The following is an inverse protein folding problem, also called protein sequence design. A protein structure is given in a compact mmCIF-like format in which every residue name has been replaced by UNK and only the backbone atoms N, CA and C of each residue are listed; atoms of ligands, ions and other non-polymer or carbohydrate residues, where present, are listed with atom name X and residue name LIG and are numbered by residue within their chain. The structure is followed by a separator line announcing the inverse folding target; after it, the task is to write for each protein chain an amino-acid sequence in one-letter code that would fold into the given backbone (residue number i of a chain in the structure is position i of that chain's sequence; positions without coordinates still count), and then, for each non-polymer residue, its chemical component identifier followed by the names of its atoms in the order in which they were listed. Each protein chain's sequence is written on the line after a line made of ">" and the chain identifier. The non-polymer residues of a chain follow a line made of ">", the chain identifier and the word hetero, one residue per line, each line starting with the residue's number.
data_IF_015364123113
#
_entry.id   IF_015364123113
#
_cell.length_a   1.000
_cell.length_b   1.000
_cell.length_c   1.000
_cell.angle_alpha   90.00
_cell.angle_beta   90.00
_cell.angle_gamma   90.00
#
_symmetry.space_group_name_H-M   'P 1'
#
loop_
_entity.id
_entity.type
_entity.pdbx_description
1 polymer ?
#
# COMPACT_ATOMS: atom_id res chain seq x y z
N UNK A 1 13.10 20.67 -3.32
CA UNK A 1 13.18 19.28 -3.81
C UNK A 1 11.29 18.89 -3.78
N UNK A 2 11.16 18.20 -4.78
CA UNK A 2 9.68 17.41 -5.38
C UNK A 2 8.93 16.80 -3.88
N UNK A 3 8.08 16.94 -3.73
CA UNK A 3 7.72 15.99 -2.19
C UNK A 3 7.48 14.55 -3.23
N UNK A 4 7.29 13.50 -2.35
CA UNK A 4 7.07 12.25 -2.63
C UNK A 4 5.18 12.22 -3.08
N UNK A 5 5.58 11.35 -3.65
CA UNK A 5 3.73 10.73 -3.87
C UNK A 5 3.47 9.51 -3.79
N UNK A 6 2.28 9.70 -3.10
CA UNK A 6 1.64 8.44 -2.75
C UNK A 6 0.09 8.28 -3.54
N UNK A 7 0.15 7.07 -3.56
CA UNK A 7 -1.24 7.01 -4.13
C UNK A 7 -2.37 6.13 -3.03
N UNK A 8 -3.41 6.47 -2.74
CA UNK A 8 -4.19 5.85 -1.77
C UNK A 8 -5.57 5.17 -2.30
N UNK A 9 -5.65 3.93 -2.09
CA UNK A 9 -7.01 2.90 -2.82
C UNK A 9 -7.24 2.44 -1.76
N UNK A 10 -8.79 1.80 -2.59
CA UNK A 10 -9.33 0.76 -1.84
C UNK A 10 -9.49 -0.13 -3.11
N UNK A 11 -9.37 -1.27 -3.07
CA UNK A 11 -10.15 -2.56 -4.19
C UNK A 11 -11.12 -3.27 -3.42
N UNK A 12 -12.14 -3.67 -4.31
CA UNK A 12 -13.16 -4.98 -4.28
C UNK A 12 -14.02 -4.19 -3.77
N UNK A 13 -14.71 -4.66 -2.94
CA UNK A 13 -16.40 -4.33 -2.76
C UNK A 13 -16.31 -3.32 -1.32
N UNK A 14 -15.36 -3.37 -0.61
CA UNK A 14 -15.14 -2.83 0.40
C UNK A 14 -15.21 -1.27 0.38
N UNK A 15 -16.71 -0.87 1.13
CA UNK A 15 -17.00 0.80 1.09
C UNK A 15 -16.65 1.47 2.25
N UNK A 16 -16.29 0.65 3.25
CA UNK A 16 -15.68 1.75 4.45
C UNK A 16 -14.62 2.47 3.91
N UNK A 17 -14.78 3.99 4.04
CA UNK A 17 -13.73 4.70 3.83
C UNK A 17 -12.94 5.68 4.79
N UNK A 18 -13.45 5.83 6.10
CA UNK A 18 -12.98 6.75 7.19
C UNK A 18 -11.23 6.26 7.44
N UNK A 19 -11.03 5.31 7.67
CA UNK A 19 -9.69 4.60 7.76
C UNK A 19 -9.01 5.44 6.69
N UNK A 20 -8.87 4.95 5.48
CA UNK A 20 -8.01 5.72 4.28
C UNK A 20 -8.21 7.13 4.37
N UNK A 21 -9.20 7.99 4.32
CA UNK A 21 -9.44 9.15 4.35
C UNK A 21 -8.60 10.30 5.25
N UNK A 22 -8.48 9.02 6.60
CA UNK A 22 -7.88 9.65 7.64
C UNK A 22 -6.11 9.95 7.45
N UNK A 23 -5.79 8.64 6.69
CA UNK A 23 -4.22 8.11 5.93
C UNK A 23 -4.11 9.44 5.31
N UNK A 24 -5.13 9.56 3.85
CA UNK A 24 -4.57 10.46 3.42
C UNK A 24 -4.56 11.89 3.72
N UNK A 25 -5.38 12.42 4.76
CA UNK A 25 -5.02 13.47 5.39
C UNK A 25 -3.53 13.51 6.31
N UNK A 26 -3.40 12.91 7.15
CA UNK A 26 -2.32 12.40 7.64
C UNK A 26 -1.15 12.61 7.41
N UNK A 27 -0.83 11.76 5.66
CA UNK A 27 0.69 11.96 4.54
C UNK A 27 0.43 13.00 3.90
N UNK A 28 -0.85 13.91 3.75
CA UNK A 28 -0.88 15.47 3.12
C UNK A 28 -0.12 16.38 4.08
N UNK A 29 -0.89 16.21 5.94
CA UNK A 29 -0.13 17.16 6.63
C UNK A 29 1.60 16.68 6.87
N UNK A 30 2.04 15.68 6.39
CA UNK A 30 3.53 15.23 6.83
C UNK A 30 3.98 15.53 5.07
N UNK A 31 3.61 16.10 4.53
CA UNK A 31 4.47 17.23 3.45
C UNK A 31 4.16 15.98 1.62
N UNK A 32 3.55 14.70 2.00
CA UNK A 32 3.28 14.16 0.65
C UNK A 32 1.89 14.57 0.12
N UNK A 33 2.16 14.27 -1.26
CA UNK A 33 1.44 14.92 -2.23
C UNK A 33 0.69 13.33 -2.75
N UNK A 34 -0.69 13.43 -2.09
CA UNK A 34 -1.52 12.33 -1.84
C UNK A 34 -2.54 12.33 -3.26
N UNK A 35 -3.13 10.81 -4.32
CA UNK A 35 -3.56 10.95 -4.84
C UNK A 35 -4.47 9.69 -4.22
N UNK A 36 -5.82 10.30 -3.86
CA UNK A 36 -6.92 9.53 -3.77
C UNK A 36 -7.82 8.66 -4.68
N UNK A 37 -7.90 7.59 -4.90
CA UNK A 37 -8.87 6.74 -5.95
C UNK A 37 -10.01 6.63 -5.28
N UNK A 38 -10.25 6.72 -3.79
CA UNK A 38 -11.43 6.19 -3.70
C UNK A 38 -11.62 5.36 -3.29
N UNK A 39 -13.02 4.31 -3.75
CA UNK A 39 -13.56 2.94 -3.23
C UNK A 39 -13.32 2.44 -4.58
N UNK A 40 -13.74 0.37 -4.45
CA UNK A 40 -13.67 0.20 -5.36
C UNK A 40 -13.02 0.02 -7.02
N UNK A 41 -11.95 0.69 -6.43
CA UNK A 41 -11.27 0.25 -7.80
C UNK A 41 -10.69 -1.25 -7.66
N UNK A 42 -10.70 -1.26 -9.35
CA UNK A 42 -9.91 -2.47 -9.83
C UNK A 42 -8.35 -2.66 -9.86
N UNK A 43 -7.70 -4.25 -9.08
CA UNK A 43 -6.38 -3.83 -8.94
C UNK A 43 -5.37 -3.38 -10.04
N UNK A 44 -5.72 -3.74 -11.07
CA UNK A 44 -4.86 -3.25 -12.82
C UNK A 44 -5.00 -2.02 -12.78
N UNK A 45 -6.34 -1.17 -12.53
CA UNK A 45 -6.02 0.37 -12.72
C UNK A 45 -5.85 0.86 -11.18
N UNK A 46 -5.81 0.51 -10.49
CA UNK A 46 -4.71 1.38 -9.03
C UNK A 46 -3.15 0.89 -9.82
N UNK A 47 -2.93 -0.31 -10.20
CA UNK A 47 -0.93 -0.11 -10.07
C UNK A 47 -0.73 0.94 -11.87
N UNK A 48 -1.50 0.36 -12.66
CA UNK A 48 -1.69 1.86 -14.32
C UNK A 48 -1.99 2.87 -13.54
N UNK A 49 -2.42 3.89 -12.55
CA UNK A 49 -2.49 4.99 -11.82
C UNK A 49 -1.42 5.10 -11.56
N UNK A 50 -0.88 4.12 -10.77
CA UNK A 50 0.88 4.78 -9.47
C UNK A 50 1.47 4.52 -10.79
N UNK A 51 1.39 4.00 -11.89
CA UNK A 51 2.66 4.30 -13.08
C UNK A 51 2.67 4.88 -13.58
N UNK A 52 1.20 5.78 -14.01
CA UNK A 52 0.94 7.11 -14.74
C UNK A 52 1.46 8.24 -14.14
N UNK A 53 0.97 8.05 -12.78
CA UNK A 53 1.05 9.24 -11.77
C UNK A 53 2.92 9.18 -10.96
N UNK A 54 3.46 8.17 -11.35
CA UNK A 54 4.72 8.39 -10.76
C UNK A 54 4.90 8.57 -9.89
N UNK A 55 4.50 7.84 -8.58
CA UNK A 55 4.28 7.74 -7.26
C UNK A 55 5.11 6.87 -6.64
N UNK A 56 5.59 7.04 -5.51
CA UNK A 56 6.53 6.90 -4.80
C UNK A 56 6.06 5.05 -3.91
N UNK A 57 4.85 5.76 -3.38
CA UNK A 57 4.60 4.79 -2.72
C UNK A 57 2.85 4.19 -2.80
N UNK A 58 2.59 3.06 -2.79
CA UNK A 58 1.00 2.64 -2.84
C UNK A 58 0.63 2.31 -1.51
N UNK A 59 -0.64 2.86 -0.86
CA UNK A 59 -1.06 2.55 -0.16
C UNK A 59 -2.70 2.00 -0.36
N UNK A 60 -3.05 0.57 0.44
CA UNK A 60 -4.28 0.54 0.70
C UNK A 60 -5.10 -0.20 1.30
N UNK A 61 -6.24 0.04 1.72
CA UNK A 61 -6.51 -0.32 3.03
C UNK A 61 -8.00 -1.32 2.93
N UNK A 62 -7.86 -2.32 4.25
CA UNK A 62 -8.78 -3.38 4.31
C UNK A 62 -9.61 -3.21 5.49
N UNK A 63 -11.05 -2.97 5.00
CA UNK A 63 -11.34 -3.90 6.71
C UNK A 63 -12.31 -4.41 6.18
N UNK A 64 -13.09 -5.16 5.45
CA UNK A 64 -13.72 -6.60 4.84
C UNK A 64 -13.41 -7.77 5.11
N UNK A 65 -12.28 -8.07 5.16
CA UNK A 65 -11.83 -9.54 5.30
C UNK A 65 -11.10 -10.04 3.67
N UNK A 66 -11.50 -8.97 2.54
CA UNK A 66 -11.25 -9.38 1.30
C UNK A 66 -9.82 -9.09 0.90
N UNK A 67 -8.87 -8.87 2.02
CA UNK A 67 -7.26 -8.56 2.19
C UNK A 67 -6.27 -9.53 1.16
N UNK A 68 -6.71 -10.39 1.85
CA UNK A 68 -5.42 -11.37 1.00
C UNK A 68 -5.77 -12.00 -0.28
N UNK A 69 -7.10 -12.16 -0.84
CA UNK A 69 -7.55 -12.17 -2.17
C UNK A 69 -7.12 -10.59 -2.85
N UNK A 70 -7.61 -9.79 -2.33
CA UNK A 70 -7.14 -8.47 -3.50
C UNK A 70 -5.83 -7.85 -3.44
N UNK A 71 -5.31 -8.40 -1.97
CA UNK A 71 -3.44 -7.76 -2.02
C UNK A 71 -3.19 -9.10 -3.59
N UNK A 72 -3.17 -10.54 -3.38
CA UNK A 72 -2.91 -11.00 -4.69
C UNK A 72 -2.71 -10.61 -5.91
N UNK A 73 -4.29 -10.37 -6.12
CA UNK A 73 -4.59 -9.55 -7.47
C UNK A 73 -3.82 -8.50 -7.69
N UNK A 74 -3.67 -7.36 -6.47
CA UNK A 74 -2.73 -6.62 -6.79
C UNK A 74 -1.48 -6.90 -6.99
N UNK A 75 -0.79 -7.59 -6.23
CA UNK A 75 0.73 -7.98 -6.52
C UNK A 75 0.95 -8.77 -8.05
N UNK A 76 -0.39 -9.37 -8.35
CA UNK A 76 0.07 -9.82 -9.57
C UNK A 76 -0.20 -8.76 -11.02
N UNK A 77 -1.26 -7.69 -10.89
CA UNK A 77 -1.28 -6.94 -11.64
C UNK A 77 -0.37 -5.82 -11.82
N UNK A 78 0.97 -5.73 -10.19
CA UNK A 78 1.87 -5.14 -10.54
C UNK A 78 3.22 -6.02 -11.36
N UNK A 79 2.97 -7.04 -11.06
CA UNK A 79 4.17 -8.38 -11.79
C UNK A 79 3.78 -7.76 -13.13
N UNK A 80 2.69 -8.27 -13.77
CA UNK A 80 1.90 -8.19 -15.01
C UNK A 80 2.73 -6.57 -15.68
N UNK A 81 2.11 -5.62 -15.15
CA UNK A 81 2.23 -4.05 -15.61
C UNK A 81 4.11 -3.84 -15.29
N UNK A 82 4.93 -4.59 -14.53
CA UNK A 82 6.49 -3.88 -14.22
C UNK A 82 6.34 -2.89 -13.00
N UNK A 83 5.68 -2.92 -12.58
CA UNK A 83 5.60 -2.42 -11.48
C UNK A 83 6.28 -2.50 -10.27
N UNK A 84 7.38 -1.68 -9.53
CA UNK A 84 8.24 -1.89 -8.83
C UNK A 84 8.13 -1.17 -7.61
N UNK A 85 7.00 -0.32 -7.69
CA UNK A 85 6.81 0.82 -6.70
C UNK A 85 6.36 0.16 -4.97
N UNK A 86 6.75 0.40 -4.06
CA UNK A 86 6.55 -0.10 -2.84
C UNK A 86 4.90 -0.19 -2.59
N UNK A 87 4.52 -1.04 -1.62
CA UNK A 87 3.06 -1.30 -1.22
C UNK A 87 3.13 -1.48 0.10
N UNK A 88 1.89 -0.60 0.78
CA UNK A 88 1.99 -1.00 2.10
C UNK A 88 0.26 -0.80 2.10
N UNK A 89 -0.10 -1.64 3.30
CA UNK A 89 -1.40 -1.67 3.40
C UNK A 89 -1.87 -1.54 4.86
N UNK A 90 -3.13 -1.43 4.99
CA UNK A 90 -3.60 -1.11 6.61
C UNK A 90 -4.93 -1.89 7.11
N UNK A 91 -5.09 -1.55 8.23
CA UNK A 91 -6.81 -1.69 8.14
C UNK A 91 -6.85 -3.14 9.09
N UNK A 92 -7.78 -4.03 9.48
CA UNK A 92 -8.01 -5.59 10.22
C UNK A 92 -7.97 -6.10 9.47
N UNK A 93 -6.64 -6.63 9.94
CA UNK A 93 -5.79 -7.08 9.21
C UNK A 93 -5.07 -8.67 10.74
N UNK A 94 -5.61 -10.27 10.23
CA UNK A 94 -4.97 -10.71 11.05
C UNK A 94 -3.57 -10.98 11.43
N UNK A 95 -2.97 -10.96 12.57
CA UNK A 95 -1.24 -11.16 12.54
C UNK A 95 -0.73 -12.46 11.67
N UNK A 96 -1.55 -13.25 11.46
CA UNK A 96 -0.87 -14.37 11.07
C UNK A 96 -0.74 -13.88 9.37
N UNK A 97 -1.81 -13.40 8.47
CA UNK A 97 -2.19 -12.69 7.62
C UNK A 97 -0.79 -11.95 7.39
N UNK A 98 -0.66 -10.73 8.18
CA UNK A 98 -0.47 -9.48 8.03
C UNK A 98 1.60 -10.06 7.77
N UNK A 99 2.11 -10.98 8.41
CA UNK A 99 3.16 -11.98 8.12
C UNK A 99 2.87 -12.54 6.66
N UNK A 100 1.89 -13.14 6.24
CA UNK A 100 1.63 -13.39 4.71
C UNK A 100 2.00 -12.15 3.67
N UNK A 101 1.63 -11.50 3.92
CA UNK A 101 1.38 -10.30 3.07
C UNK A 101 2.80 -9.97 2.92
N UNK A 102 3.75 -9.78 4.33
CA UNK A 102 5.07 -9.52 4.01
C UNK A 102 5.77 -10.49 2.95
N UNK A 103 5.79 -11.56 3.28
CA UNK A 103 6.31 -12.93 2.46
C UNK A 103 5.84 -12.62 0.94
N UNK A 104 4.87 -12.10 0.68
CA UNK A 104 4.33 -11.81 -0.89
C UNK A 104 4.57 -10.66 -1.39
N UNK A 105 5.56 -9.85 -0.55
CA UNK A 105 5.96 -8.68 -1.21
C UNK A 105 5.37 -7.18 -0.74
N UNK A 106 4.73 -6.98 0.18
CA UNK A 106 4.28 -6.00 0.62
C UNK A 106 5.10 -5.36 1.67
N UNK A 107 5.19 -4.28 1.61
CA UNK A 107 6.55 -3.27 2.21
C UNK A 107 6.46 -3.34 3.86
N UNK A 108 4.81 -3.46 4.26
CA UNK A 108 4.39 -3.29 5.48
C UNK A 108 2.76 -3.41 5.87
N UNK A 109 2.59 -3.71 6.84
CA UNK A 109 1.48 -3.81 6.80
C UNK A 109 1.15 -2.62 8.40
N UNK A 110 0.10 -2.14 8.63
CA UNK A 110 0.23 -1.10 9.15
C UNK A 110 -1.31 -1.07 10.40
N UNK A 111 -0.47 -1.82 11.47
CA UNK A 111 -1.85 -2.19 12.86
C UNK A 111 -3.36 -1.19 12.55
N UNK A 112 -4.52 -1.36 12.87
CA UNK A 112 -5.25 -0.51 13.46
C UNK A 112 -4.79 -0.05 14.86
N UNK A 113 -5.52 0.78 14.81
CA UNK A 113 -5.02 2.04 16.24
C UNK A 113 -3.35 2.47 15.53
N UNK A 114 -2.71 2.61 14.71
CA UNK A 114 -1.32 3.09 14.69
C UNK A 114 -1.57 4.77 14.85
N UNK A 115 -1.01 5.28 15.72
CA UNK A 115 -0.92 6.48 15.85
C UNK A 115 -0.04 7.31 14.19
N UNK A 116 -0.60 9.00 14.46
CA UNK A 116 -0.35 9.29 12.90
C UNK A 116 1.04 9.46 13.03
N UNK A 117 2.18 9.66 14.26
CA UNK A 117 3.51 9.86 13.97
C UNK A 117 4.29 8.45 14.15
N UNK A 118 3.53 7.08 14.41
CA UNK A 118 4.26 6.04 13.74
C UNK A 118 3.82 5.44 12.77
N UNK A 119 2.76 6.46 11.84
CA UNK A 119 2.59 5.87 10.53
C UNK A 119 3.02 6.57 9.43
N UNK A 120 3.27 7.71 9.69
CA UNK A 120 4.22 8.49 9.34
C UNK A 120 5.74 8.06 9.00
N UNK A 121 5.82 7.43 10.31
CA UNK A 121 7.56 6.61 10.26
C UNK A 121 7.42 5.51 9.35
N UNK A 122 6.42 4.67 9.40
CA UNK A 122 5.99 3.82 8.78
C UNK A 122 6.68 3.82 7.20
N UNK A 123 5.71 4.71 6.70
CA UNK A 123 5.29 5.11 5.74
C UNK A 123 7.18 5.91 4.87
N UNK A 124 7.56 6.61 5.62
CA UNK A 124 8.43 7.06 5.11
C UNK A 124 9.54 6.02 4.88
N UNK A 125 9.43 5.14 6.02
CA UNK A 125 10.53 3.61 5.48
C UNK A 125 10.30 3.13 4.64
N UNK A 126 9.00 2.84 4.00
CA UNK A 126 8.23 2.30 2.87
C UNK A 126 8.83 2.85 1.39
N UNK A 127 8.71 4.10 1.28
CA UNK A 127 9.20 5.03 0.26
C UNK A 127 10.67 5.26 -0.06
N UNK A 128 11.44 5.02 1.21
CA UNK A 128 12.65 5.25 1.09
C UNK A 128 13.44 3.70 0.91
N UNK A 129 12.72 2.93 1.04
CA UNK A 129 13.17 1.57 0.45
C UNK A 129 13.52 1.56 -0.63
N UNK A 130 12.11 2.02 -1.66
CA UNK A 130 12.42 2.34 -3.18
C UNK A 130 12.09 1.30 -3.39
N UNK A 131 11.85 1.23 -5.05
CA UNK A 131 11.27 0.03 -5.71
C UNK A 131 11.59 -1.12 -4.99
N UNK A 132 10.57 -1.96 -5.21
CA UNK A 132 10.58 -3.56 -4.81
C UNK A 132 10.33 -4.34 -5.73
N UNK A 133 11.14 -4.89 -5.98
CA UNK A 133 10.98 -6.39 -7.34
C UNK A 133 10.18 -7.61 -6.67
N UNK A 134 8.74 -7.57 -7.35
CA UNK A 134 7.82 -8.49 -6.42
C UNK A 134 8.17 -9.32 -6.57
N UNK A 135 9.27 -9.88 -8.00
CA UNK A 135 9.53 -10.95 -8.02
C UNK A 135 10.40 -11.63 -7.24
N UNK A 136 11.03 -10.64 -6.48
CA UNK A 136 12.18 -11.65 -5.46
C UNK A 136 12.30 -12.13 -4.57
N UNK A 137 11.76 -12.38 -4.86
CA UNK A 137 11.88 -13.06 -3.87
C UNK A 137 12.04 -13.24 -2.93
N UNK A 138 11.97 -13.22 -2.66
CA UNK A 138 11.81 -13.42 -1.75
C UNK A 138 12.77 -13.82 -1.44
N UNK A 139 13.81 -13.91 -1.08
CA UNK A 139 14.69 -14.16 -0.68
C UNK A 139 14.39 -13.58 0.34
N UNK A 140 14.57 -13.13 0.30
CA UNK A 140 15.02 -12.51 1.16
C UNK A 140 15.14 -12.31 1.90
N UNK A 141 14.63 -12.33 2.11
CA UNK A 141 14.45 -12.11 3.43
C UNK A 141 14.75 -11.27 4.09
N UNK A 142 14.30 -11.61 3.92
CA UNK A 142 14.42 -11.17 4.26
C UNK A 142 14.16 -10.39 5.00
N UNK A 143 14.36 -9.68 4.39
CA UNK A 143 14.52 -9.17 5.90
C UNK A 143 14.67 -8.34 6.67
N UNK A 144 14.56 -8.69 6.75
CA UNK A 144 13.88 -7.98 7.70
C UNK A 144 13.80 -7.56 7.76
#
# INVERSE_FOLDING_TARGET
>A
MTPKRLLLAKTGLDCHDTGIVTVAQSMREAGYEVIYMGLHNAPRDVVKAAIEEDVNGIGVSYLSGQHMTQMRLLLKAMQEQGCQIPIFCGGVIPADDAAALREMGVSAVVPPGTLTEELVRIVAGVVAGGARPSTVAPTAPATP
#
